data_IF_300435609053
#
_entry.id   IF_300435609053
#
_cell.length_a   1.000
_cell.length_b   1.000
_cell.length_c   1.000
_cell.angle_alpha   90.00
_cell.angle_beta   90.00
_cell.angle_gamma   90.00
#
_symmetry.space_group_name_H-M   'P 1'
#
loop_
_entity.id
_entity.type
_entity.pdbx_description
1 polymer ?
#
# COMPACT_ATOMS: atom_id res chain seq x y z
N UNK A 1 4.56 67.67 5.54
CA UNK A 1 4.34 67.08 6.49
C UNK A 1 3.42 65.72 7.22
N UNK A 2 3.50 64.43 6.42
CA UNK A 2 2.41 63.36 6.57
C UNK A 2 2.97 62.16 7.15
N UNK A 3 2.85 61.29 8.30
CA UNK A 3 3.70 60.62 9.15
C UNK A 3 3.82 58.90 7.97
N UNK A 4 4.63 58.69 7.66
CA UNK A 4 5.15 57.56 7.38
C UNK A 4 5.31 56.20 8.22
N UNK A 5 3.65 55.77 8.99
CA UNK A 5 3.80 54.02 9.22
C UNK A 5 4.11 53.16 8.84
N UNK A 6 5.56 53.02 8.70
CA UNK A 6 6.01 51.62 7.96
C UNK A 6 5.54 50.74 9.09
N UNK A 7 4.31 49.84 8.99
CA UNK A 7 3.88 48.66 9.89
C UNK A 7 5.08 47.53 9.30
N UNK A 8 5.94 47.16 9.69
CA UNK A 8 6.50 45.85 9.42
C UNK A 8 6.22 44.72 9.49
N UNK A 9 5.11 44.17 8.42
CA UNK A 9 4.49 42.71 8.16
C UNK A 9 5.89 42.12 8.72
N UNK A 10 5.94 41.36 9.84
CA UNK A 10 7.12 40.23 10.38
C UNK A 10 6.05 38.63 9.92
N UNK A 11 6.24 38.64 8.22
CA UNK A 11 5.43 37.10 7.99
C UNK A 11 5.95 35.83 8.18
N UNK A 12 5.75 35.36 9.39
CA UNK A 12 5.90 34.38 9.83
C UNK A 12 5.70 33.02 9.16
N UNK A 13 6.35 32.62 8.11
CA UNK A 13 6.11 31.50 7.26
C UNK A 13 5.73 30.39 8.05
N UNK A 14 4.75 30.23 8.68
CA UNK A 14 4.29 29.05 8.77
C UNK A 14 4.58 27.57 7.80
N UNK A 15 5.78 26.96 7.49
CA UNK A 15 6.10 25.93 7.20
C UNK A 15 5.02 24.96 7.18
N UNK A 16 3.98 24.53 6.85
CA UNK A 16 2.64 23.72 7.06
C UNK A 16 3.48 22.26 6.41
N UNK A 17 4.47 22.07 6.72
CA UNK A 17 4.70 20.46 6.03
C UNK A 17 3.61 19.56 6.27
N UNK A 18 3.44 19.14 4.96
CA UNK A 18 2.59 18.43 4.59
C UNK A 18 2.53 16.78 5.45
N UNK A 19 2.58 16.68 6.87
CA UNK A 19 2.91 15.48 7.53
C UNK A 19 2.22 14.28 7.02
N UNK A 20 2.44 13.42 6.31
CA UNK A 20 2.67 12.37 6.03
C UNK A 20 2.48 11.33 7.22
N UNK A 21 1.62 10.46 7.14
CA UNK A 21 1.25 9.63 8.44
C UNK A 21 2.71 8.51 8.40
N UNK A 22 3.02 8.11 7.60
CA UNK A 22 4.42 7.28 7.39
C UNK A 22 5.34 7.80 7.41
N UNK A 23 6.86 7.59 7.71
CA UNK A 23 8.05 8.20 7.67
C UNK A 23 8.98 7.30 6.58
N UNK A 24 9.36 8.52 5.90
CA UNK A 24 10.80 7.75 4.89
C UNK A 24 11.60 6.66 5.32
N UNK A 25 12.29 5.77 5.05
CA UNK A 25 12.97 4.99 5.29
C UNK A 25 14.69 5.33 4.82
N UNK A 26 15.30 5.48 5.43
CA UNK A 26 16.90 6.10 5.05
C UNK A 26 17.64 5.52 3.76
N UNK A 27 17.53 4.14 3.92
CA UNK A 27 17.86 3.06 2.99
C UNK A 27 17.10 3.08 2.16
N UNK A 28 16.68 3.87 0.71
CA UNK A 28 15.55 3.63 -0.01
C UNK A 28 15.69 1.95 -1.23
N UNK A 29 16.30 1.43 -0.68
CA UNK A 29 16.67 0.18 -1.56
C UNK A 29 16.32 -0.91 -0.64
N UNK A 30 15.17 -1.46 -1.64
CA UNK A 30 14.55 -2.81 -1.11
C UNK A 30 15.18 -4.02 -0.55
N UNK A 31 15.29 -4.40 0.56
CA UNK A 31 16.63 -5.17 0.67
C UNK A 31 15.57 -6.82 0.48
N UNK A 32 16.44 -7.30 -0.07
CA UNK A 32 15.64 -9.18 -0.07
C UNK A 32 15.45 -9.87 1.11
N UNK A 33 14.55 -10.45 0.80
CA UNK A 33 14.02 -11.73 1.57
C UNK A 33 14.77 -12.26 2.28
N UNK A 34 14.83 -12.42 3.53
CA UNK A 34 15.85 -13.61 4.49
C UNK A 34 15.82 -14.79 4.12
N UNK A 35 16.11 -15.51 4.13
CA UNK A 35 16.36 -17.25 3.41
C UNK A 35 14.77 -18.01 3.89
N UNK A 36 14.72 -17.61 5.34
CA UNK A 36 13.27 -18.53 6.10
C UNK A 36 12.52 -17.51 5.93
N UNK A 37 12.23 -16.52 5.37
CA UNK A 37 11.10 -15.56 5.26
C UNK A 37 10.79 -15.32 4.02
N UNK A 38 9.51 -14.58 3.98
CA UNK A 38 9.12 -13.97 2.66
C UNK A 38 8.53 -12.26 2.60
N UNK A 39 8.41 -11.41 1.64
CA UNK A 39 8.03 -10.57 1.93
C UNK A 39 7.58 -9.81 0.13
N UNK A 40 6.42 -8.91 0.32
CA UNK A 40 5.76 -8.47 -0.32
C UNK A 40 6.22 -6.97 0.07
N UNK A 41 6.24 -6.54 -1.26
CA UNK A 41 6.43 -5.09 -1.40
C UNK A 41 5.21 -4.22 -2.31
N UNK A 42 4.63 -3.95 -1.41
CA UNK A 42 3.45 -3.13 -1.81
C UNK A 42 3.44 -1.44 -1.93
N UNK A 43 3.06 -1.49 -3.80
CA UNK A 43 3.43 -0.22 -4.36
C UNK A 43 2.51 0.53 -4.56
N UNK A 44 2.40 2.33 -4.45
CA UNK A 44 1.71 3.18 -5.37
C UNK A 44 1.98 4.07 -6.30
N UNK A 45 2.54 3.97 -7.71
CA UNK A 45 2.82 4.47 -8.60
C UNK A 45 2.19 5.31 -8.90
N UNK A 46 0.85 5.26 -9.16
CA UNK A 46 -0.22 6.60 -9.83
C UNK A 46 -0.15 8.15 -10.02
N UNK A 47 -0.32 8.54 -11.02
CA UNK A 47 -0.55 10.04 -10.79
C UNK A 47 -1.80 10.48 -10.29
N UNK A 48 -2.85 9.50 -10.72
CA UNK A 48 -4.44 9.82 -10.40
C UNK A 48 -4.66 9.66 -8.94
N UNK A 49 -5.71 9.97 -8.40
CA UNK A 49 -6.51 10.36 -7.18
C UNK A 49 -5.41 10.56 -5.86
N UNK A 50 -4.08 11.77 -6.23
CA UNK A 50 -3.45 11.70 -4.94
C UNK A 50 -3.47 12.12 -3.79
N UNK A 51 -4.54 12.69 -3.43
CA UNK A 51 -5.37 13.31 -2.28
C UNK A 51 -5.46 11.88 -1.66
N UNK A 52 -5.73 10.37 -1.65
CA UNK A 52 -6.58 9.29 -1.01
C UNK A 52 -5.55 8.74 -0.35
N UNK A 53 -5.02 8.53 0.62
CA UNK A 53 -4.27 7.35 1.02
C UNK A 53 -5.03 6.27 0.99
N UNK A 54 -4.31 4.51 0.95
CA UNK A 54 -4.88 3.40 1.62
C UNK A 54 -4.38 2.77 2.39
N UNK A 55 -5.42 2.13 3.26
CA UNK A 55 -4.02 1.44 4.63
C UNK A 55 -4.14 0.19 4.32
N UNK A 56 -2.98 -0.68 4.79
CA UNK A 56 -2.17 -2.06 4.44
C UNK A 56 -2.37 -2.89 6.12
N UNK A 57 -3.02 -3.79 5.52
CA UNK A 57 -2.88 -5.00 6.99
C UNK A 57 -2.72 -6.50 6.14
N UNK A 58 -2.07 -7.27 6.59
CA UNK A 58 -2.22 -8.58 6.92
C UNK A 58 -3.03 -9.54 7.96
N UNK A 59 -4.08 -9.86 6.86
CA UNK A 59 -5.51 -10.58 7.47
C UNK A 59 -5.15 -11.47 7.46
N UNK A 60 -4.34 -12.72 7.25
CA UNK A 60 -3.85 -14.10 7.52
C UNK A 60 -4.70 -14.27 8.81
N UNK A 61 -5.33 -15.21 8.81
CA UNK A 61 -6.64 -16.38 9.77
C UNK A 61 -7.29 -15.49 10.01
N UNK A 62 -7.98 -14.69 9.21
CA UNK A 62 -8.68 -13.25 10.06
C UNK A 62 -7.80 -12.53 11.22
N UNK A 63 -7.17 -12.84 11.34
CA UNK A 63 -6.10 -11.32 12.18
C UNK A 63 -5.67 -10.48 11.85
N UNK A 64 -6.12 -9.32 11.71
CA UNK A 64 -5.77 -7.73 11.36
C UNK A 64 -4.36 -7.38 12.03
N UNK A 65 -3.44 -7.58 11.13
CA UNK A 65 -1.99 -6.69 11.59
C UNK A 65 -1.99 -5.41 10.68
N UNK A 66 -1.47 -4.71 10.99
CA UNK A 66 -1.05 -2.99 10.41
C UNK A 66 -0.06 -3.56 10.08
N UNK A 67 -0.28 -3.30 8.66
CA UNK A 67 1.09 -3.44 7.70
C UNK A 67 1.68 -1.81 7.54
N UNK A 68 0.30 -0.86 7.13
CA UNK A 68 0.66 0.70 7.05
C UNK A 68 0.06 1.36 5.87
N UNK A 69 0.23 2.82 5.88
CA UNK A 69 -0.17 3.53 5.06
C UNK A 69 -0.02 4.07 4.23
N UNK A 70 -0.37 3.17 2.66
CA UNK A 70 0.24 3.99 1.88
C UNK A 70 -0.40 5.03 0.79
N UNK A 71 0.06 5.93 0.89
CA UNK A 71 0.52 7.42 0.04
C UNK A 71 1.01 7.23 -1.27
N UNK A 72 0.79 8.25 -1.83
CA UNK A 72 0.62 8.29 -3.73
C UNK A 72 2.68 8.48 -3.22
N UNK A 73 2.99 7.96 -4.49
CA UNK A 73 4.53 7.58 -4.46
C UNK A 73 5.58 7.11 -3.56
N UNK A 74 4.66 5.93 -2.93
CA UNK A 74 5.10 5.36 -1.66
C UNK A 74 5.17 3.92 -1.78
N UNK A 75 6.04 3.19 -0.94
CA UNK A 75 5.76 1.92 -1.30
C UNK A 75 6.67 1.55 0.18
N UNK A 76 5.85 0.18 0.55
CA UNK A 76 6.30 -0.28 1.89
C UNK A 76 6.37 -1.54 1.12
N UNK A 77 7.96 -1.96 1.74
CA UNK A 77 8.48 -3.27 2.07
C UNK A 77 8.19 -4.37 2.92
N UNK A 78 7.30 -4.85 3.19
CA UNK A 78 6.93 -6.28 4.42
C UNK A 78 7.44 -7.69 4.39
N UNK A 79 8.36 -7.59 5.62
CA UNK A 79 8.97 -8.87 5.68
C UNK A 79 7.48 -9.62 6.51
N UNK A 80 7.26 -11.27 6.26
CA UNK A 80 6.73 -11.96 6.57
C UNK A 80 6.56 -13.35 6.50
N UNK A 81 6.41 -14.39 7.02
CA UNK A 81 6.92 -15.40 6.70
C UNK A 81 6.14 -16.28 5.91
N UNK A 82 6.67 -17.14 5.30
CA UNK A 82 6.36 -17.81 3.77
C UNK A 82 4.68 -18.81 3.59
N UNK A 83 4.51 -19.13 3.39
CA UNK A 83 2.88 -19.95 3.17
C UNK A 83 2.20 -18.74 2.52
N UNK A 84 0.55 -19.24 2.99
CA UNK A 84 -0.59 -18.45 2.51
C UNK A 84 -0.56 -17.67 3.02
N UNK A 85 -1.55 -16.35 2.63
CA UNK A 85 -1.64 -15.14 3.21
C UNK A 85 -2.90 -14.87 2.61
N UNK A 86 -3.23 -13.63 3.20
CA UNK A 86 -4.55 -12.88 2.89
C UNK A 86 -3.89 -11.37 3.50
N UNK A 87 -4.20 -10.65 2.49
CA UNK A 87 -3.72 -8.98 2.15
C UNK A 87 -4.85 -8.14 2.25
N UNK A 88 -5.15 -7.12 3.04
CA UNK A 88 -6.15 -6.46 2.45
C UNK A 88 -5.87 -4.57 2.87
N UNK A 89 -6.71 -4.04 1.55
CA UNK A 89 -6.24 -2.38 1.38
C UNK A 89 -7.78 -2.34 1.81
N UNK A 90 -7.75 -0.79 2.42
CA UNK A 90 -8.65 0.04 2.96
C UNK A 90 -9.44 1.57 2.60
N UNK A 91 -9.66 1.78 2.06
CA UNK A 91 -10.47 3.04 1.58
C UNK A 91 -11.69 3.50 2.40
N UNK A 92 -12.44 3.74 1.91
CA UNK A 92 -13.88 3.99 1.83
C UNK A 92 -14.58 2.61 2.35
N UNK A 93 -13.87 1.34 1.28
CA UNK A 93 -13.84 -0.10 1.19
C UNK A 93 -13.07 -0.61 1.61
N UNK A 94 -13.09 -2.10 1.50
CA UNK A 94 -12.22 -3.21 1.40
C UNK A 94 -12.08 -3.81 0.39
N UNK A 95 -10.72 -4.28 -0.16
CA UNK A 95 -10.66 -5.37 -1.07
C UNK A 95 -9.41 -6.34 -0.50
N UNK A 96 -9.22 -7.05 -1.23
CA UNK A 96 -8.46 -8.33 -0.42
C UNK A 96 -7.33 -8.71 -2.04
N UNK A 97 -6.23 -9.31 -1.49
CA UNK A 97 -5.22 -10.28 -2.07
C UNK A 97 -5.07 -11.27 -1.43
N UNK A 98 -4.78 -12.19 -2.28
CA UNK A 98 -4.19 -13.39 -1.65
C UNK A 98 -3.02 -13.93 -2.03
N UNK A 99 -1.84 -14.56 -1.25
CA UNK A 99 -0.66 -15.05 -1.54
C UNK A 99 0.14 -16.11 -1.02
N UNK A 100 0.25 -16.74 -1.85
CA UNK A 100 1.37 -18.06 -1.79
C UNK A 100 2.34 -17.36 -2.03
N UNK A 101 3.39 -17.53 -0.67
CA UNK A 101 4.62 -16.99 -0.31
C UNK A 101 5.61 -17.72 -0.41
N UNK A 102 6.67 -18.05 -1.19
CA UNK A 102 8.04 -18.85 -1.12
C UNK A 102 8.77 -18.63 -0.19
N UNK A 103 9.57 -19.11 0.62
CA UNK A 103 11.05 -18.98 1.56
C UNK A 103 12.13 -18.11 0.80
N UNK A 104 12.39 -17.04 1.28
CA UNK A 104 13.64 -16.88 0.34
C UNK A 104 13.12 -15.63 -0.76
N UNK A 105 11.95 -15.37 -0.47
CA UNK A 105 10.74 -14.80 -2.00
C UNK A 105 10.84 -13.27 -2.06
N UNK A 106 11.00 -12.29 -2.82
CA UNK A 106 10.48 -10.55 -2.64
C UNK A 106 9.42 -10.53 -3.54
N UNK A 107 7.86 -10.67 -3.36
CA UNK A 107 6.73 -10.37 -4.12
C UNK A 107 6.67 -9.02 -4.24
N UNK A 108 5.37 -8.43 -5.42
CA UNK A 108 5.58 -7.00 -5.63
C UNK A 108 3.69 -7.53 -6.10
N UNK A 109 3.24 -6.04 -5.31
CA UNK A 109 2.22 -5.82 -5.14
C UNK A 109 1.64 -3.97 -5.86
N UNK A 110 1.16 -3.86 -7.17
CA UNK A 110 0.30 -2.93 -7.18
C UNK A 110 -0.89 -2.67 -6.69
N UNK A 111 -1.05 -1.41 -5.92
CA UNK A 111 -2.05 -0.99 -5.20
C UNK A 111 -2.66 0.09 -6.15
N UNK A 112 -3.71 0.42 -6.90
CA UNK A 112 -4.37 1.03 -7.58
C UNK A 112 -5.70 1.72 -6.88
N UNK A 113 -5.99 3.11 -7.18
CA UNK A 113 -6.81 3.62 -7.26
C UNK A 113 -8.21 3.01 -7.89
N UNK A 114 -9.26 2.67 -7.36
CA UNK A 114 -10.51 2.10 -9.04
C UNK A 114 -11.49 3.48 -8.49
N UNK A 115 -11.36 4.09 -10.02
CA UNK A 115 -12.19 5.12 -10.03
C UNK A 115 -14.24 4.40 -10.24
N UNK A 116 -15.21 4.79 -9.27
CA UNK A 116 -15.99 4.29 -9.86
C UNK A 116 -16.81 5.43 -9.19
N UNK A 117 -18.92 5.87 -10.03
CA UNK A 117 -19.32 6.80 -9.80
C UNK A 117 -19.45 6.64 -8.49
N UNK A 118 -19.23 6.65 -7.06
CA UNK A 118 -19.64 6.59 -5.84
C UNK A 118 -19.06 6.94 -4.90
N UNK A 119 -17.88 5.83 -4.90
CA UNK A 119 -16.73 5.56 -3.90
C UNK A 119 -15.41 5.53 -4.55
N UNK A 120 -14.43 6.20 -3.23
CA UNK A 120 -13.18 6.04 -3.70
C UNK A 120 -12.15 4.29 -3.26
N UNK A 121 -12.44 3.84 -4.09
CA UNK A 121 -12.06 2.03 -3.53
C UNK A 121 -10.06 1.84 -4.25
N UNK A 122 -10.27 0.86 -3.73
CA UNK A 122 -8.17 0.71 -3.76
C UNK A 122 -8.52 -0.48 -4.24
N UNK A 123 -7.44 -1.53 -4.83
CA UNK A 123 -7.36 -2.73 -4.98
C UNK A 123 -6.01 -3.27 -4.94
N UNK A 124 -5.77 -4.29 -5.00
CA UNK A 124 -4.23 -4.87 -4.96
C UNK A 124 -4.12 -5.59 -5.95
N UNK A 125 -3.50 -5.58 -7.33
CA UNK A 125 -2.86 -6.58 -7.88
C UNK A 125 -1.60 -7.21 -7.94
N UNK A 126 -1.06 -8.45 -8.10
CA UNK A 126 0.01 -9.24 -8.58
C UNK A 126 1.25 -8.34 -9.01
N UNK A 127 2.03 -8.25 -9.29
CA UNK A 127 2.96 -8.29 -10.43
C UNK A 127 3.54 -9.41 -10.60
N UNK A 128 3.09 -10.20 -11.54
CA UNK A 128 3.23 -11.19 -12.07
C UNK A 128 4.44 -11.53 -13.09
N UNK A 129 4.89 -12.93 -13.15
CA UNK A 129 5.79 -13.66 -13.75
C UNK A 129 5.22 -13.45 -15.48
N UNK A 130 4.13 -14.14 -15.48
CA UNK A 130 3.52 -13.84 -16.90
C UNK A 130 3.73 -12.53 -17.74
N UNK A 131 4.14 -12.67 -18.55
CA UNK A 131 4.43 -11.30 -19.73
C UNK A 131 3.05 -10.87 -20.15
N UNK A 132 2.02 -11.27 -19.91
CA UNK A 132 0.77 -11.15 -20.45
C UNK A 132 -0.22 -10.20 -19.93
N UNK A 133 0.21 -10.43 -18.01
CA UNK A 133 -0.46 -9.71 -16.86
C UNK A 133 -0.18 -8.06 -17.31
N UNK A 134 -1.11 -7.43 -16.97
CA UNK A 134 -1.20 -6.11 -16.55
C UNK A 134 -0.59 -5.61 -15.57
N UNK A 135 0.25 -6.22 -14.30
CA UNK A 135 1.14 -5.65 -13.87
C UNK A 135 2.11 -7.39 -13.69
N UNK A 136 3.21 -7.17 -15.08
CA UNK A 136 4.59 -7.90 -14.96
C UNK A 136 5.69 -7.68 -14.75
N UNK A 137 6.61 -8.60 -13.78
CA UNK A 137 8.28 -8.13 -13.96
C UNK A 137 8.85 -8.29 -15.08
N UNK A 138 8.58 -8.64 -15.72
CA UNK A 138 8.70 -8.46 -17.43
C UNK A 138 8.29 -7.14 -18.51
N UNK A 139 7.83 -6.29 -17.54
CA UNK A 139 7.14 -4.98 -18.12
C UNK A 139 8.45 -4.34 -17.81
N UNK A 140 8.54 -3.46 -19.39
CA UNK A 140 9.48 -2.47 -19.01
C UNK A 140 9.15 -1.08 -17.94
N UNK A 141 7.73 -1.08 -17.59
CA UNK A 141 7.63 -0.07 -16.39
C UNK A 141 7.68 -0.67 -15.15
N UNK A 142 8.01 -1.94 -15.07
CA UNK A 142 8.62 -2.48 -13.51
C UNK A 142 9.85 -2.24 -12.87
N UNK A 143 10.69 -1.32 -13.48
CA UNK A 143 11.85 -0.56 -13.32
C UNK A 143 11.29 0.83 -12.50
N UNK A 144 10.39 1.44 -13.06
CA UNK A 144 9.87 2.43 -12.64
C UNK A 144 8.73 2.33 -11.50
N UNK A 145 7.99 1.27 -11.59
CA UNK A 145 6.98 0.87 -10.37
C UNK A 145 8.11 1.08 -9.37
N UNK A 146 9.02 0.91 -8.70
CA UNK A 146 10.29 0.63 -8.59
C UNK A 146 10.54 1.69 -7.62
N UNK A 147 11.47 2.38 -8.71
CA UNK A 147 11.97 3.87 -9.09
C UNK A 147 10.89 4.93 -8.42
N UNK A 148 10.20 5.09 -9.05
CA UNK A 148 9.20 6.20 -8.75
C UNK A 148 8.61 6.56 -7.43
N UNK A 149 8.74 5.62 -6.38
CA UNK A 149 8.30 4.76 -5.29
C UNK A 149 8.85 5.13 -4.12
N UNK A 150 8.80 6.15 -3.16
CA UNK A 150 10.18 6.38 -1.54
C UNK A 150 9.05 5.08 -0.88
N UNK A 151 10.35 4.25 -0.20
CA UNK A 151 10.36 3.18 0.84
C UNK A 151 9.94 4.24 1.87
N UNK A 152 9.02 3.57 2.40
CA UNK A 152 8.47 4.41 3.94
C UNK A 152 7.94 3.36 5.14
N UNK A 153 8.45 3.67 6.63
CA UNK A 153 7.31 2.54 7.66
C UNK A 153 7.07 3.28 7.97
N UNK A 154 6.44 2.09 9.50
CA UNK A 154 5.53 3.16 10.26
C UNK A 154 6.08 4.14 10.92
N UNK A 155 5.77 5.01 11.34
CA UNK A 155 5.88 6.10 12.12
C UNK A 155 5.05 5.62 13.39
N UNK A 156 5.43 7.15 14.87
CA UNK A 156 4.43 6.96 15.77
C UNK A 156 2.89 7.35 15.24
N UNK A 157 2.75 8.20 14.28
CA UNK A 157 1.56 8.89 13.76
C UNK A 157 0.69 7.78 12.97
N UNK A 158 1.27 7.00 11.69
CA UNK A 158 0.44 5.95 11.39
C UNK A 158 0.24 4.76 12.64
N UNK A 159 1.07 4.56 13.70
CA UNK A 159 0.38 3.82 14.54
C UNK A 159 -0.61 3.92 15.55
N UNK A 160 -0.47 5.81 16.16
CA UNK A 160 -1.78 6.06 16.54
C UNK A 160 -3.01 5.74 15.51
N UNK A 161 -2.80 6.30 14.44
CA UNK A 161 -4.09 6.42 13.56
C UNK A 161 -4.58 4.99 13.35
N UNK A 162 -3.79 3.88 13.19
CA UNK A 162 -4.50 2.64 13.10
C UNK A 162 -5.30 2.37 14.55
N UNK A 163 -4.44 2.86 16.02
CA UNK A 163 -5.51 2.17 17.17
C UNK A 163 -6.93 3.31 16.92
N UNK A 164 -6.33 4.28 16.61
CA UNK A 164 -8.03 5.43 16.50
C UNK A 164 -8.86 4.72 15.19
N UNK A 165 -8.27 3.81 14.44
CA UNK A 165 -9.38 3.32 13.14
C UNK A 165 -9.71 2.15 13.53
N UNK A 166 -8.69 1.14 14.35
CA UNK A 166 -8.55 -0.57 14.29
C UNK A 166 -10.60 -0.33 14.01
N UNK A 167 -11.59 -0.26 14.65
CA UNK A 167 -12.54 -0.89 14.78
C UNK A 167 -13.23 -0.52 13.76
N UNK A 168 -13.17 0.26 13.12
CA UNK A 168 -13.54 0.76 11.32
C UNK A 168 -13.04 -0.19 10.25
N UNK A 169 -11.52 -0.50 10.81
CA UNK A 169 -11.19 -1.61 9.83
C UNK A 169 -11.71 -2.73 9.84
N UNK A 170 -11.75 -3.35 11.37
CA UNK A 170 -12.49 -4.81 11.15
C UNK A 170 -13.88 -4.67 10.96
N UNK A 171 -14.59 -3.87 11.34
CA UNK A 171 -15.87 -3.76 10.47
C UNK A 171 -15.85 -3.89 9.02
N UNK A 172 -15.13 -3.04 8.36
CA UNK A 172 -15.07 -3.30 6.77
C UNK A 172 -14.61 -4.69 6.27
N UNK A 173 -13.51 -5.52 7.23
CA UNK A 173 -12.74 -6.34 7.04
C UNK A 173 -13.97 -7.45 6.74
N UNK A 174 -14.63 -7.62 8.10
CA UNK A 174 -15.91 -8.32 8.43
C UNK A 174 -17.18 -8.09 7.11
N UNK A 175 -17.45 -6.74 6.41
CA UNK A 175 -18.43 -6.26 5.64
C UNK A 175 -17.90 -6.98 3.93
N UNK A 176 -16.59 -6.77 3.71
CA UNK A 176 -16.09 -7.31 2.61
C UNK A 176 -15.58 -8.83 2.30
N UNK A 177 -15.11 -9.06 3.36
CA UNK A 177 -14.46 -10.43 3.13
C UNK A 177 -15.48 -11.92 2.11
N UNK A 178 -16.66 -11.81 2.55
CA UNK A 178 -17.74 -12.81 2.16
C UNK A 178 -18.02 -12.16 0.82
N UNK A 179 -17.94 -11.28 0.21
CA UNK A 179 -18.33 -10.36 -0.95
C UNK A 179 -17.03 -10.86 -2.12
N UNK A 180 -15.80 -10.62 -1.21
CA UNK A 180 -14.73 -11.09 -1.90
C UNK A 180 -14.39 -12.28 -2.47
N UNK A 181 -14.69 -13.17 -1.70
CA UNK A 181 -14.83 -15.02 -1.45
C UNK A 181 -16.08 -15.20 -2.51
N UNK A 182 -17.02 -14.17 -2.57
CA UNK A 182 -17.53 -14.52 -3.56
C UNK A 182 -17.73 -14.63 -5.13
N UNK A 183 -16.06 -13.94 -5.64
CA UNK A 183 -15.78 -13.56 -6.86
C UNK A 183 -15.49 -14.80 -7.44
N UNK A 184 -15.44 -14.71 -9.30
CA UNK A 184 -14.95 -15.89 -9.85
C UNK A 184 -13.86 -16.50 -9.75
N UNK A 185 -13.54 -17.62 -9.93
CA UNK A 185 -12.37 -18.27 -9.79
C UNK A 185 -11.04 -17.36 -10.77
N UNK A 186 -11.78 -17.36 -11.81
CA UNK A 186 -10.75 -16.40 -12.36
C UNK A 186 -10.60 -14.73 -12.03
N UNK A 187 -11.40 -14.44 -11.16
CA UNK A 187 -10.94 -12.97 -10.40
C UNK A 187 -10.32 -13.65 -9.39
N UNK A 188 -10.38 -14.79 -8.57
CA UNK A 188 -9.67 -14.69 -7.24
C UNK A 188 -7.99 -15.26 -7.94
N UNK A 189 -7.71 -15.95 -8.86
CA UNK A 189 -6.83 -16.44 -9.64
C UNK A 189 -5.83 -14.76 -10.08
N UNK A 190 -6.16 -13.98 -10.95
CA UNK A 190 -6.00 -12.72 -11.19
C UNK A 190 -5.87 -11.59 -9.53
N UNK A 191 -6.40 -12.09 -8.57
CA UNK A 191 -5.81 -11.59 -7.16
C UNK A 191 -4.80 -12.52 -5.96
N UNK A 192 -3.94 -12.90 -6.97
CA UNK A 192 -3.21 -14.22 -5.94
C UNK A 192 -1.61 -13.90 -6.63
N UNK A 193 -1.13 -13.52 -5.60
CA UNK A 193 0.42 -13.77 -5.55
C UNK A 193 0.49 -15.02 -5.79
N UNK A 194 1.48 -16.10 -6.83
CA UNK A 194 1.55 -17.28 -6.91
C UNK A 194 3.07 -17.40 -6.55
N UNK A 195 3.82 -18.71 -6.37
CA UNK A 195 5.01 -18.91 -5.40
C UNK A 195 5.47 -18.69 -6.62
N UNK A 196 5.42 -18.86 -8.06
CA UNK A 196 5.96 -18.61 -8.63
C UNK A 196 6.73 -17.14 -9.54
N UNK A 197 5.46 -16.02 -8.87
CA UNK A 197 5.99 -14.68 -8.79
C UNK A 197 7.14 -14.06 -7.73
N UNK A 198 7.69 -14.64 -7.46
CA UNK A 198 8.46 -14.64 -6.50
C UNK A 198 9.79 -14.26 -7.49
N UNK A 199 10.97 -12.88 -7.22
CA UNK A 199 12.07 -13.03 -7.40
C UNK A 199 13.32 -13.55 -5.98
#
# INVERSE_FOLDING_TARGET
MRITSVLMLAGTLLLTGCSSLMQPVDNQVVQPSTQDGAQVVFMRSAFTAKAIDASLYDVTDGKTQFVGILSNGTKIAYPTAPGHRTFMVVSEAADFLEADLAPGKTYYSMVTPRMGMWKARFSMWPVSRDPKAEYSLQSKDFKDWIGDTKLVANSPKSLNWFESNKTSVEAKRVEYWPVWQKKSSADLQLRTLHAADGL
#
